data_IF_983600562789
#
_entry.id   IF_983600562789
#
_cell.length_a   1.000
_cell.length_b   1.000
_cell.length_c   1.000
_cell.angle_alpha   90.00
_cell.angle_beta   90.00
_cell.angle_gamma   90.00
#
_symmetry.space_group_name_H-M   'P 1'
#
loop_
_entity.id
_entity.type
_entity.pdbx_description
1 polymer ?
#
# COMPACT_ATOMS: atom_id res chain seq x y z
N UNK A 1 -15.69 27.29 22.09
CA UNK A 1 -14.40 26.66 21.04
C UNK A 1 -15.11 25.73 20.57
N UNK A 2 -16.06 25.31 19.31
CA UNK A 2 -16.46 24.32 19.01
C UNK A 2 -16.48 24.66 17.59
N UNK A 3 -15.49 23.44 17.24
CA UNK A 3 -16.02 22.25 15.61
C UNK A 3 -14.61 22.02 15.46
N UNK A 4 -14.80 20.64 15.81
CA UNK A 4 -14.02 19.50 15.57
C UNK A 4 -14.84 18.51 14.88
N UNK A 5 -15.65 18.93 13.44
CA UNK A 5 -16.14 17.69 13.01
C UNK A 5 -15.08 16.95 12.08
N UNK A 6 -14.74 15.95 12.44
CA UNK A 6 -14.22 15.49 11.51
C UNK A 6 -14.32 15.31 10.06
N UNK A 7 -13.08 15.72 9.42
CA UNK A 7 -13.46 15.89 7.51
C UNK A 7 -14.03 14.32 6.84
N UNK A 8 -14.43 14.28 6.29
CA UNK A 8 -14.55 13.37 5.58
C UNK A 8 -13.77 11.96 5.17
N UNK A 9 -12.61 12.57 4.57
CA UNK A 9 -11.43 11.94 4.69
C UNK A 9 -10.60 10.93 6.25
N UNK A 10 -11.09 12.50 7.19
CA UNK A 10 -10.60 11.27 8.38
C UNK A 10 -11.89 10.12 8.83
N UNK A 11 -12.82 10.65 8.57
CA UNK A 11 -14.08 9.63 8.68
C UNK A 11 -13.76 8.32 7.89
N UNK A 12 -13.35 8.29 6.74
CA UNK A 12 -13.00 7.62 5.85
C UNK A 12 -11.96 6.60 6.19
N UNK A 13 -10.69 6.94 6.74
CA UNK A 13 -9.60 7.06 7.29
C UNK A 13 -9.99 5.76 8.72
N UNK A 14 -10.54 6.46 9.49
CA UNK A 14 -11.40 5.81 11.23
C UNK A 14 -12.47 4.26 10.65
N UNK A 15 -12.90 4.32 9.45
CA UNK A 15 -13.43 3.56 8.96
C UNK A 15 -12.71 2.32 8.56
N UNK A 16 -11.68 2.75 8.27
CA UNK A 16 -10.95 1.90 7.54
C UNK A 16 -11.42 1.08 6.04
N UNK A 17 -10.23 0.09 5.67
CA UNK A 17 -10.61 -0.06 4.05
C UNK A 17 -9.97 0.47 3.06
N UNK A 18 -10.81 -0.12 2.19
CA UNK A 18 -10.29 0.49 0.60
C UNK A 18 -10.63 2.25 0.99
N UNK A 19 -9.67 3.02 0.20
CA UNK A 19 -9.77 4.61 0.16
C UNK A 19 -10.08 4.88 -1.03
N UNK A 20 -11.13 5.48 -1.97
CA UNK A 20 -10.83 5.99 -3.25
C UNK A 20 -9.60 6.90 -3.74
N UNK A 21 -9.20 6.95 -4.26
CA UNK A 21 -7.63 7.46 -4.82
C UNK A 21 -7.96 8.48 -5.58
N UNK A 22 -9.41 8.51 -6.14
CA UNK A 22 -10.36 9.63 -7.25
C UNK A 22 -10.70 10.78 -6.79
N UNK A 23 -9.65 12.00 -6.93
CA UNK A 23 -9.94 13.00 -6.51
C UNK A 23 -9.05 13.22 -4.49
N UNK A 24 -8.21 12.32 -4.51
CA UNK A 24 -7.62 12.00 -3.64
C UNK A 24 -6.26 13.27 -3.26
N UNK A 25 -6.21 13.97 -2.57
CA UNK A 25 -5.42 15.09 -2.33
C UNK A 25 -3.93 14.31 -1.34
N UNK A 26 -3.22 14.06 -1.69
CA UNK A 26 -1.76 12.82 -1.15
C UNK A 26 -1.57 14.05 0.40
N UNK A 27 -1.40 15.20 0.20
CA UNK A 27 -1.17 16.22 1.35
C UNK A 27 -2.66 15.89 2.52
N UNK A 28 -3.46 16.13 1.85
CA UNK A 28 -4.43 15.67 2.82
C UNK A 28 -4.50 14.41 3.51
N UNK A 29 -4.07 13.24 2.99
CA UNK A 29 -3.72 12.23 4.13
C UNK A 29 -3.11 11.98 4.45
N UNK A 30 -1.77 12.48 4.17
CA UNK A 30 -0.42 12.71 5.15
C UNK A 30 -1.61 13.90 6.51
N UNK A 31 -1.79 14.84 6.02
CA UNK A 31 -1.93 15.50 7.13
C UNK A 31 -3.11 14.91 8.12
N UNK A 32 -4.48 14.52 7.46
CA UNK A 32 -5.31 13.70 8.14
C UNK A 32 -4.67 12.17 9.24
N UNK A 33 -3.84 11.53 8.63
CA UNK A 33 -2.89 10.40 9.04
C UNK A 33 -2.21 10.98 10.17
N UNK A 34 -1.52 11.74 10.17
CA UNK A 34 -0.98 12.78 11.33
C UNK A 34 -1.96 12.88 12.34
N UNK A 35 -2.77 13.82 12.15
CA UNK A 35 -3.70 14.15 12.58
C UNK A 35 -4.45 13.25 13.72
N UNK A 36 -4.88 12.09 12.93
CA UNK A 36 -5.34 11.54 13.51
C UNK A 36 -4.83 9.88 14.47
N UNK A 37 -3.43 10.17 14.53
CA UNK A 37 -2.00 9.39 14.83
C UNK A 37 -1.98 8.02 14.05
N UNK A 38 -2.27 8.04 13.02
CA UNK A 38 -2.78 7.36 12.05
C UNK A 38 -0.72 6.73 11.80
N UNK A 39 -0.16 5.54 11.47
CA UNK A 39 1.37 5.20 11.18
C UNK A 39 1.14 5.10 9.39
N UNK A 40 1.37 6.30 8.46
CA UNK A 40 1.32 6.18 7.04
C UNK A 40 2.59 5.59 6.39
N UNK A 41 2.56 4.40 5.39
CA UNK A 41 2.93 3.62 4.89
C UNK A 41 3.20 4.18 3.05
N UNK A 42 4.06 4.52 2.59
CA UNK A 42 3.72 4.80 1.10
C UNK A 42 4.54 3.71 0.54
N UNK A 43 4.33 2.59 0.05
CA UNK A 43 4.73 1.73 -1.09
C UNK A 43 5.00 2.02 -2.70
N UNK A 44 5.88 2.01 -3.08
CA UNK A 44 6.61 2.82 -4.54
C UNK A 44 6.38 1.59 -5.59
N UNK A 45 5.02 1.32 -6.16
CA UNK A 45 5.13 0.18 -7.35
C UNK A 45 5.09 1.12 -8.90
N UNK A 46 5.43 1.88 -8.72
CA UNK A 46 5.51 2.45 -10.22
C UNK A 46 6.67 1.32 -10.98
N UNK A 47 7.81 1.05 -10.27
CA UNK A 47 8.63 0.23 -11.22
C UNK A 47 8.10 -1.36 -10.97
N UNK A 48 7.03 -1.54 -10.62
CA UNK A 48 6.51 -3.25 -10.03
C UNK A 48 6.00 -3.31 -11.72
N UNK A 49 6.42 -4.56 -12.06
CA UNK A 49 5.69 -5.14 -13.33
C UNK A 49 5.53 -6.40 -12.95
N UNK A 50 5.48 -6.91 -11.93
CA UNK A 50 5.05 -8.14 -11.41
C UNK A 50 4.45 -8.36 -9.74
N UNK A 51 3.90 -9.16 -9.98
CA UNK A 51 3.65 -9.41 -8.20
C UNK A 51 4.20 -9.08 -7.43
N UNK A 52 5.47 -10.22 -7.63
CA UNK A 52 6.84 -9.99 -6.49
C UNK A 52 7.58 -9.04 -6.52
N UNK A 53 7.48 -7.74 -7.20
CA UNK A 53 7.95 -6.53 -7.41
C UNK A 53 7.18 -5.46 -6.25
N UNK A 54 5.97 -5.52 -6.45
CA UNK A 54 4.75 -5.21 -5.65
C UNK A 54 4.83 -5.33 -4.16
N UNK A 55 5.24 -6.64 -4.14
CA UNK A 55 5.17 -7.25 -2.88
C UNK A 55 6.34 -6.48 -1.89
N UNK A 56 7.91 -6.64 -3.19
CA UNK A 56 8.77 -5.80 -2.39
C UNK A 56 8.64 -4.75 -2.38
N UNK A 57 8.10 -3.34 -2.96
CA UNK A 57 7.68 -1.92 -2.64
C UNK A 57 7.26 -1.88 -1.10
N UNK A 58 6.25 -2.71 -1.62
CA UNK A 58 5.00 -2.82 0.35
C UNK A 58 6.31 -3.50 1.59
N UNK A 59 7.35 -4.60 1.72
CA UNK A 59 7.96 -5.04 2.01
C UNK A 59 8.98 -3.51 2.62
N UNK A 60 9.39 -3.06 1.45
CA UNK A 60 10.61 -1.77 2.05
C UNK A 60 9.78 -0.83 2.56
N UNK A 61 8.65 -0.50 1.66
CA UNK A 61 7.65 0.62 2.97
C UNK A 61 7.57 0.71 4.22
N UNK A 62 7.21 -0.73 4.89
CA UNK A 62 6.51 -0.97 5.85
C UNK A 62 7.39 -1.38 6.84
N UNK A 63 8.79 -2.00 5.87
CA UNK A 63 9.73 -2.37 6.93
C UNK A 63 9.73 -3.59 7.54
N UNK A 64 9.32 -4.51 6.35
CA UNK A 64 8.65 -5.80 6.99
C UNK A 64 10.26 -7.06 7.21
N UNK A 65 10.05 -7.98 8.19
CA UNK A 65 11.60 -8.70 8.29
C UNK A 65 12.01 -9.16 7.14
N UNK A 66 12.94 -9.76 7.34
CA UNK A 66 14.07 -10.72 6.29
C UNK A 66 13.36 -12.34 5.55
N UNK A 67 12.84 -12.81 6.83
CA UNK A 67 12.11 -14.04 6.54
C UNK A 67 10.48 -13.43 5.77
N UNK A 68 10.03 -12.48 5.20
CA UNK A 68 8.88 -12.61 4.55
C UNK A 68 8.87 -13.38 3.50
N UNK A 69 7.65 -13.97 3.61
CA UNK A 69 7.91 -15.21 2.52
C UNK A 69 7.55 -15.16 1.03
N UNK A 70 7.47 -13.83 0.73
CA UNK A 70 7.07 -13.85 -0.96
C UNK A 70 5.71 -13.99 -1.02
N UNK A 71 4.68 -14.44 -0.70
CA UNK A 71 3.27 -14.60 -1.17
C UNK A 71 2.37 -13.41 -0.43
N UNK A 72 1.04 -14.24 -0.99
CA UNK A 72 -0.11 -13.25 -0.27
C UNK A 72 -0.03 -13.33 1.06
N UNK A 73 -0.12 -14.93 1.45
CA UNK A 73 -0.50 -14.95 2.95
C UNK A 73 0.79 -14.71 3.95
N UNK A 74 1.68 -14.39 3.36
CA UNK A 74 2.94 -14.14 4.54
C UNK A 74 2.72 -12.25 4.02
N UNK A 75 2.02 -11.43 3.30
CA UNK A 75 1.28 -10.42 3.29
C UNK A 75 0.21 -10.05 4.12
N UNK A 76 -0.52 -11.09 4.47
CA UNK A 76 -1.26 -10.82 5.38
C UNK A 76 -0.87 -10.91 6.77
N UNK A 77 -0.39 -11.85 6.92
CA UNK A 77 0.30 -11.97 8.31
C UNK A 77 1.20 -11.28 8.39
N UNK A 78 2.14 -10.40 7.83
CA UNK A 78 2.73 -9.39 8.37
C UNK A 78 2.05 -7.56 8.49
N UNK A 79 0.95 -7.62 7.56
CA UNK A 79 -0.18 -6.56 8.06
C UNK A 79 -0.55 -6.33 9.16
N UNK A 80 -1.24 -7.68 9.54
CA UNK A 80 -1.80 -8.21 10.86
C UNK A 80 -0.82 -7.68 11.99
N UNK A 81 0.15 -8.27 11.95
CA UNK A 81 1.54 -7.93 12.81
C UNK A 81 2.10 -6.16 12.93
N UNK A 82 1.73 -5.57 11.89
CA UNK A 82 2.07 -4.46 11.82
C UNK A 82 0.68 -3.60 12.36
N UNK A 83 -0.27 -3.79 12.05
CA UNK A 83 -1.71 -3.43 12.43
C UNK A 83 -1.91 -3.37 14.23
N UNK A 84 -1.09 -4.87 14.92
CA UNK A 84 -1.10 -4.65 16.29
C UNK A 84 0.21 -3.93 17.01
N UNK A 85 1.12 -3.73 16.12
CA UNK A 85 2.33 -3.17 16.89
C UNK A 85 2.26 -1.70 16.91
N UNK A 86 0.95 -0.86 15.69
CA UNK A 86 0.64 0.25 15.72
C UNK A 86 -0.64 0.86 16.33
N UNK A 87 -0.67 0.91 17.81
CA UNK A 87 -1.94 1.28 19.00
C UNK A 87 -3.64 1.99 18.55
N UNK A 88 -3.15 2.94 17.43
CA UNK A 88 -4.05 3.32 16.63
C UNK A 88 -4.81 2.99 14.97
N UNK A 89 -3.59 2.19 14.62
CA UNK A 89 -3.76 1.57 13.07
C UNK A 89 -2.60 2.53 12.69
N UNK A 90 -3.04 1.99 10.92
CA UNK A 90 -2.02 1.87 9.52
C UNK A 90 -2.51 2.55 8.31
N UNK A 91 -1.78 2.98 7.67
CA UNK A 91 -2.54 3.74 6.69
C UNK A 91 -1.45 2.70 5.43
N UNK A 92 -1.46 2.05 4.16
CA UNK A 92 -0.80 1.35 3.55
C UNK A 92 -1.62 2.56 2.01
N UNK A 93 -0.74 2.83 1.43
CA UNK A 93 -0.81 4.09 0.25
C UNK A 93 0.17 2.83 -0.74
N UNK A 94 -0.04 2.43 -1.77
CA UNK A 94 0.53 1.67 -2.95
C UNK A 94 0.22 2.54 -4.05
N UNK A 95 1.35 3.12 -4.10
CA UNK A 95 1.46 4.38 -4.99
C UNK A 95 1.82 4.48 -6.39
N UNK A 96 1.24 4.54 -7.47
CA UNK A 96 1.21 4.17 -8.83
C UNK A 96 1.19 2.12 -9.39
N UNK A 97 0.30 1.81 -8.58
CA UNK A 97 0.26 0.02 -8.99
C UNK A 97 -0.66 0.13 -10.73
N UNK A 98 0.39 -0.58 -11.19
CA UNK A 98 -0.34 -0.94 -12.93
C UNK A 98 -1.11 -1.90 -13.16
N UNK A 99 -2.06 -1.57 -12.47
CA UNK A 99 -3.50 -2.62 -12.19
C UNK A 99 -4.12 -2.30 -13.87
N UNK A 100 -4.27 -1.64 -14.36
CA UNK A 100 -4.48 -1.43 -16.11
C UNK A 100 -3.27 -2.74 -16.89
N UNK A 101 -2.00 -3.29 -16.21
CA UNK A 101 -1.79 -4.55 -17.00
C UNK A 101 -2.06 -5.66 -16.91
N UNK A 102 -2.07 -6.02 -18.10
CA UNK A 102 -3.04 -7.80 -17.79
C UNK A 102 -2.06 -8.73 -16.66
N UNK A 103 -0.94 -8.68 -17.12
CA UNK A 103 -0.14 -9.37 -16.23
C UNK A 103 0.02 -9.53 -14.84
N UNK A 104 -0.71 -7.69 -14.09
CA UNK A 104 -0.88 -7.24 -12.89
C UNK A 104 -2.34 -7.31 -12.35
N UNK A 105 -3.05 -7.17 -13.32
CA UNK A 105 -4.49 -6.85 -13.17
C UNK A 105 -5.05 -7.72 -12.14
N UNK A 106 -4.77 -9.14 -12.41
CA UNK A 106 -5.41 -10.23 -11.85
C UNK A 106 -4.78 -10.41 -10.15
N UNK A 107 -3.26 -9.79 -10.43
CA UNK A 107 -2.53 -9.69 -8.65
C UNK A 107 -3.25 -8.71 -8.20
N UNK A 108 -3.08 -7.40 -8.66
CA UNK A 108 -4.07 -6.38 -7.75
C UNK A 108 -4.47 -6.25 -7.32
N UNK A 109 -5.94 -7.12 -8.19
CA UNK A 109 -7.02 -7.77 -7.15
C UNK A 109 -7.09 -8.49 -6.15
N UNK A 110 -6.08 -9.33 -6.36
CA UNK A 110 -5.82 -10.07 -4.88
C UNK A 110 -4.67 -9.36 -3.47
N UNK A 111 -4.04 -8.69 -4.08
CA UNK A 111 -3.15 -7.60 -3.33
C UNK A 111 -4.54 -6.88 -2.03
N UNK A 112 -5.67 -6.25 -3.14
CA UNK A 112 -6.37 -5.20 -2.50
C UNK A 112 -7.50 -6.91 -1.84
N UNK A 113 -7.66 -7.62 -1.64
CA UNK A 113 -8.39 -8.47 -1.24
C UNK A 113 -7.98 -8.70 -0.07
N UNK A 114 -6.39 -9.34 0.32
CA UNK A 114 -5.52 -9.24 1.62
C UNK A 114 -5.52 -7.84 1.91
N UNK A 115 -5.18 -6.69 1.43
CA UNK A 115 -5.94 -5.71 2.20
C UNK A 115 -7.41 -5.56 2.76
N UNK A 116 -8.09 -5.75 2.28
CA UNK A 116 -9.55 -5.46 2.93
C UNK A 116 -9.67 -7.05 4.08
N UNK A 117 -9.16 -7.80 3.97
CA UNK A 117 -9.37 -9.07 4.97
C UNK A 117 -8.45 -8.46 6.44
N UNK A 118 -7.09 -7.56 5.87
CA UNK A 118 -6.65 -7.52 6.88
C UNK A 118 -6.82 -5.73 7.60
N UNK A 119 -7.75 -5.32 6.65
CA UNK A 119 -8.63 -4.07 7.28
C UNK A 119 -9.55 -4.80 8.27
N UNK A 120 -10.70 -5.84 8.12
CA UNK A 120 -11.68 -7.07 8.72
C UNK A 120 -10.75 -7.37 9.87
N UNK A 121 -9.37 -7.42 10.05
CA UNK A 121 -8.76 -7.88 11.15
C UNK A 121 -8.45 -6.79 12.19
N UNK A 122 -7.71 -5.77 11.15
CA UNK A 122 -7.76 -4.24 12.48
C UNK A 122 -8.76 -4.00 13.06
N UNK A 123 -10.10 -4.46 12.39
CA UNK A 123 -11.52 -3.60 12.61
C UNK A 123 -11.96 -4.72 13.85
N UNK A 124 -11.54 -6.02 13.95
CA UNK A 124 -11.75 -6.84 14.92
C UNK A 124 -11.09 -6.68 16.50
N UNK A 125 -9.86 -6.22 16.29
CA UNK A 125 -8.74 -5.65 17.26
C UNK A 125 -8.70 -4.57 17.56
N UNK A 126 -9.73 -3.51 17.05
CA UNK A 126 -10.07 -2.38 17.72
C UNK A 126 -8.75 -1.42 16.82
N UNK A 127 -8.09 -1.83 16.08
CA UNK A 127 -7.29 -1.04 14.87
C UNK A 127 -7.75 -0.19 14.21
N UNK A 128 -7.03 0.68 13.10
CA UNK A 128 -7.33 1.29 12.23
C UNK A 128 -6.45 0.26 11.35
N UNK A 129 -7.36 -0.36 9.98
CA UNK A 129 -6.25 -0.51 8.70
C UNK A 129 -7.03 0.61 7.44
N UNK A 130 -6.36 1.10 6.84
CA UNK A 130 -6.59 1.82 5.63
C UNK A 130 -5.88 1.49 4.70
N UNK A 131 -6.11 1.76 3.56
CA UNK A 131 -5.34 1.70 2.14
C UNK A 131 -6.15 2.30 0.75
N UNK A 132 -4.78 3.16 0.35
CA UNK A 132 -5.24 3.09 -0.82
C UNK A 132 -4.60 2.57 -2.15
N UNK A 133 -5.08 2.42 -3.21
CA UNK A 133 -4.60 2.06 -4.55
C UNK A 133 -4.72 3.55 -5.20
N UNK A 134 -3.27 3.76 -6.00
CA UNK A 134 -3.43 4.83 -6.60
C UNK A 134 -3.02 4.08 -8.34
N UNK A 135 -4.26 3.66 -8.76
CA UNK A 135 -4.12 3.02 -10.61
C UNK A 135 -3.31 3.63 -11.06
N UNK A 136 -2.17 3.62 -11.46
CA UNK A 136 -1.39 4.26 -12.76
C UNK A 136 -1.97 3.00 -13.92
N UNK A 137 -2.58 3.59 -14.88
CA UNK A 137 -2.59 3.11 -16.10
C UNK A 137 -1.78 2.12 -16.73
N UNK A 138 -2.01 1.45 -17.71
CA UNK A 138 -0.91 0.93 -18.47
C UNK A 138 0.36 1.27 -18.36
N UNK A 139 1.17 0.49 -18.36
CA UNK A 139 2.92 0.56 -18.31
C UNK A 139 2.78 1.50 -19.65
N UNK A 140 3.58 2.24 -19.78
CA UNK A 140 4.31 2.88 -21.14
C UNK A 140 4.92 1.51 -21.73
N UNK A 141 4.88 0.74 -23.12
CA UNK A 141 5.58 -0.19 -23.07
C UNK A 141 6.88 0.40 -23.19
N UNK A 142 8.02 -0.72 -22.69
CA UNK A 142 9.74 -0.11 -22.50
C UNK A 142 10.10 0.59 -23.85
N UNK A 143 10.58 1.78 -24.11
CA UNK A 143 11.25 1.64 -25.11
C UNK A 143 12.39 0.92 -25.53
N UNK A 144 12.36 -0.46 -26.92
CA UNK A 144 13.14 -0.99 -27.31
C UNK A 144 14.25 -0.36 -26.95
N UNK A 145 15.46 -0.97 -26.29
CA UNK A 145 16.74 -1.07 -26.36
C UNK A 145 17.56 0.03 -25.68
N UNK A 146 17.68 -0.24 -24.47
CA UNK A 146 19.10 0.10 -23.29
C UNK A 146 18.76 -1.19 -23.08
N UNK A 147 20.14 -1.79 -23.54
CA UNK A 147 20.79 -3.53 -23.23
C UNK A 147 21.18 -2.64 -21.10
N UNK A 148 20.84 -3.66 -20.31
CA UNK A 148 21.83 -3.41 -18.84
C UNK A 148 22.85 -3.58 -19.34
N UNK A 149 23.82 -2.53 -18.76
CA UNK A 149 25.23 -2.83 -18.88
C UNK A 149 25.84 -3.67 -17.96
N UNK A 150 26.65 -4.45 -18.66
CA UNK A 150 27.10 -5.77 -17.41
C UNK A 150 27.76 -5.19 -16.87
N UNK A 151 27.13 -5.74 -15.38
CA UNK A 151 28.19 -5.30 -14.48
C UNK A 151 29.53 -5.99 -14.58
N UNK A 152 30.39 -5.11 -13.94
CA UNK A 152 31.81 -5.29 -14.01
C UNK A 152 32.71 -7.04 -13.80
N UNK A 153 32.93 -6.66 -14.94
CA UNK A 153 34.30 -7.71 -14.92
C UNK A 153 35.14 -6.76 -14.17
N UNK A 154 35.48 -7.65 -12.72
CA UNK A 154 36.50 -7.27 -11.96
C UNK A 154 36.87 -8.26 -10.57
N UNK A 155 37.54 -9.51 -10.90
CA UNK A 155 38.95 -9.88 -10.00
C UNK A 155 39.45 -11.00 -11.18
#
# INVERSE_FOLDING_TARGET
MTRNGQSTLQKQLLRGGALPHEGLDKKAVVDASHELGLALFVANCDPARSRSAVLRAIVKAVDFPEYFGGNLDALYDCLCDTVLDHKTGVVLWLYRLHSGDPVLEEDAAKIETVCSDAADFARENGRIFAFVIEHAGRHPDPEPGIAAAPYGEND
#
